data_IF_937690381753
#
_entry.id   IF_937690381753
#
_cell.length_a   1.000
_cell.length_b   1.000
_cell.length_c   1.000
_cell.angle_alpha   90.00
_cell.angle_beta   90.00
_cell.angle_gamma   90.00
#
_symmetry.space_group_name_H-M   'P 1'
#
loop_
_entity.id
_entity.type
_entity.pdbx_description
1 polymer ?
#
# COMPACT_ATOMS: atom_id res chain seq x y z
N UNK A 1 -9.15 -4.29 -7.94
CA UNK A 1 -8.18 -3.69 -6.48
C UNK A 1 -7.93 -2.19 -7.06
N UNK A 2 -8.38 -1.50 -6.31
CA UNK A 2 -7.94 0.13 -6.58
C UNK A 2 -6.56 0.72 -5.58
N UNK A 3 -5.60 1.02 -6.01
CA UNK A 3 -4.53 2.45 -5.61
C UNK A 3 -5.59 3.01 -5.04
N UNK A 4 -5.59 3.53 -4.15
CA UNK A 4 -6.17 5.00 -3.58
C UNK A 4 -4.93 6.01 -2.99
N UNK A 5 -4.14 7.17 -3.93
CA UNK A 5 -3.32 8.17 -4.11
C UNK A 5 -3.52 9.68 -3.66
N UNK A 6 -3.15 10.62 -2.71
CA UNK A 6 -3.71 12.07 -2.67
C UNK A 6 -4.00 12.63 -4.04
N UNK A 7 -3.61 11.93 -5.61
CA UNK A 7 -4.32 12.33 -6.74
C UNK A 7 -5.59 11.37 -7.55
N UNK A 8 -5.68 10.78 -7.06
CA UNK A 8 -7.10 9.88 -7.02
C UNK A 8 -6.77 8.37 -7.13
N UNK A 9 -7.89 7.87 -6.97
CA UNK A 9 -8.11 6.49 -7.47
C UNK A 9 -7.49 5.85 -9.11
N UNK A 10 -6.90 5.01 -8.70
CA UNK A 10 -6.41 4.10 -9.96
C UNK A 10 -6.16 2.33 -9.99
N UNK A 11 -6.66 2.04 -10.84
CA UNK A 11 -7.05 0.30 -11.33
C UNK A 11 -5.54 -0.23 -11.03
N UNK A 12 -5.17 -0.88 -9.97
CA UNK A 12 -4.03 -1.70 -10.10
C UNK A 12 -4.15 -2.91 -11.26
N UNK A 13 -3.14 -2.96 -12.20
CA UNK A 13 -3.20 -3.97 -12.85
C UNK A 13 -2.86 -5.52 -12.14
N UNK A 14 -3.45 -6.78 -13.06
CA UNK A 14 -3.02 -8.12 -12.26
C UNK A 14 -1.57 -8.30 -11.94
N UNK A 15 -0.76 -7.97 -13.08
CA UNK A 15 0.51 -7.89 -13.12
C UNK A 15 1.32 -7.66 -12.06
N UNK A 16 0.41 -6.42 -11.40
CA UNK A 16 1.67 -5.68 -10.46
C UNK A 16 0.85 -6.32 -9.04
N UNK A 17 -0.68 -6.69 -8.65
CA UNK A 17 -0.99 -7.14 -7.39
C UNK A 17 -0.67 -8.59 -7.39
N UNK A 18 0.01 -9.39 -8.43
CA UNK A 18 0.41 -10.60 -7.94
C UNK A 18 1.73 -10.57 -7.39
N UNK A 19 2.03 -9.15 -7.45
CA UNK A 19 3.91 -9.19 -6.96
C UNK A 19 3.80 -8.41 -5.18
N UNK A 20 2.95 -8.07 -4.82
CA UNK A 20 2.60 -7.22 -3.97
C UNK A 20 2.68 -8.21 -2.45
N UNK A 21 3.14 -7.60 -1.61
CA UNK A 21 3.17 -8.31 -0.51
C UNK A 21 1.93 -8.70 0.29
N UNK A 22 1.74 -9.83 0.82
CA UNK A 22 0.48 -10.11 0.88
C UNK A 22 0.20 -9.41 2.85
N UNK A 23 -0.10 -8.81 3.04
CA UNK A 23 -0.09 -7.26 4.31
C UNK A 23 -1.53 -7.36 5.17
N UNK A 24 -1.92 -7.82 6.39
CA UNK A 24 -2.95 -7.42 7.10
C UNK A 24 -3.37 -5.82 7.19
N UNK A 25 -4.86 -5.60 6.50
CA UNK A 25 -5.43 -4.20 6.80
C UNK A 25 -4.62 -3.35 7.92
N UNK A 26 -4.30 -2.04 7.83
CA UNK A 26 -4.01 -0.94 8.52
C UNK A 26 -5.05 -1.30 9.53
N UNK A 27 -4.82 -0.87 10.76
CA UNK A 27 -5.89 -0.26 11.41
C UNK A 27 -6.32 0.75 11.68
N UNK A 28 -7.74 0.91 11.42
CA UNK A 28 -8.16 2.68 11.39
C UNK A 28 -8.28 3.03 12.56
N UNK A 29 -7.77 4.40 12.97
CA UNK A 29 -8.13 4.52 14.24
C UNK A 29 -9.81 5.48 14.61
N UNK A 30 -10.40 5.38 13.68
CA UNK A 30 -11.68 5.77 13.70
C UNK A 30 -12.74 4.40 13.60
N UNK A 31 -12.07 3.30 13.54
CA UNK A 31 -13.34 2.33 13.62
C UNK A 31 -13.33 2.12 15.13
N UNK A 32 -14.87 0.96 15.39
CA UNK A 32 -15.16 1.02 16.69
C UNK A 32 -14.11 -0.22 17.18
N UNK A 33 -13.27 -1.29 16.30
CA UNK A 33 -12.70 -2.24 16.47
C UNK A 33 -10.92 -1.98 16.45
N UNK A 34 -10.54 -1.05 16.65
CA UNK A 34 -9.42 -0.14 16.29
C UNK A 34 -8.44 -0.96 17.22
N UNK A 35 -8.99 -1.24 18.82
CA UNK A 35 -7.81 -1.47 19.58
C UNK A 35 -7.55 -3.19 19.39
N UNK A 36 -9.00 -4.28 18.72
CA UNK A 36 -8.51 -5.31 18.70
C UNK A 36 -7.59 -5.07 17.17
N UNK A 37 -7.68 -4.45 16.39
CA UNK A 37 -7.39 -4.75 15.04
C UNK A 37 -5.59 -4.35 15.31
N UNK A 38 -5.88 -3.17 16.20
CA UNK A 38 -3.93 -2.96 16.10
C UNK A 38 -3.67 -4.04 16.98
N UNK A 39 -3.86 -4.36 17.93
CA UNK A 39 -3.19 -5.77 18.48
C UNK A 39 -2.82 -6.27 17.72
N UNK A 40 -3.84 -7.13 16.85
CA UNK A 40 -3.85 -8.02 16.24
C UNK A 40 -2.63 -8.07 14.93
N UNK A 41 -2.73 -6.57 14.66
CA UNK A 41 -1.75 -6.35 13.25
C UNK A 41 -0.41 -6.43 14.41
N UNK A 42 0.32 -5.90 15.48
CA UNK A 42 1.28 -6.14 16.29
C UNK A 42 1.74 -7.42 16.37
N UNK A 43 0.43 -8.11 16.66
CA UNK A 43 0.91 -9.70 16.80
C UNK A 43 1.34 -10.28 15.50
N UNK A 44 0.95 -10.03 14.42
CA UNK A 44 1.29 -10.03 13.10
C UNK A 44 2.67 -9.75 12.78
N UNK A 45 3.29 -8.48 13.32
CA UNK A 45 4.47 -8.17 12.97
C UNK A 45 5.44 -8.83 14.13
N UNK A 46 4.86 -8.80 14.96
CA UNK A 46 5.81 -9.81 15.87
C UNK A 46 6.15 -11.59 15.41
N UNK A 47 5.23 -11.82 15.12
CA UNK A 47 5.44 -13.32 14.27
C UNK A 47 6.48 -13.75 13.72
N UNK A 48 6.99 -12.66 12.69
CA UNK A 48 7.91 -12.62 12.25
C UNK A 48 8.84 -11.55 11.54
N UNK A 49 9.93 -11.06 11.63
CA UNK A 49 11.05 -10.24 11.07
C UNK A 49 10.58 -9.88 9.31
N UNK A 50 10.42 -10.95 8.49
CA UNK A 50 9.45 -10.73 7.22
C UNK A 50 8.29 -10.25 6.85
N UNK A 51 7.59 -10.36 8.13
CA UNK A 51 6.50 -9.45 7.86
C UNK A 51 6.91 -8.00 8.52
N UNK A 52 7.22 -7.13 8.93
CA UNK A 52 7.74 -5.94 8.91
C UNK A 52 8.72 -5.56 7.76
N UNK A 53 9.38 -6.27 6.71
CA UNK A 53 9.72 -6.12 5.55
C UNK A 53 9.07 -5.74 4.65
N UNK A 54 8.05 -7.09 4.45
CA UNK A 54 6.49 -6.78 3.82
C UNK A 54 6.14 -5.79 3.91
N UNK A 55 5.41 -5.30 5.18
CA UNK A 55 4.54 -3.95 5.40
C UNK A 55 6.18 -3.00 4.94
N UNK A 56 6.62 -2.96 5.35
CA UNK A 56 7.55 -1.81 4.87
C UNK A 56 7.70 -1.35 3.40
N UNK A 57 8.15 -2.47 2.91
CA UNK A 57 7.86 -2.79 0.92
C UNK A 57 6.40 -2.50 0.63
N UNK A 58 5.71 -2.49 0.99
CA UNK A 58 4.35 -2.21 0.68
C UNK A 58 4.09 -0.57 0.84
N UNK A 59 4.13 -0.27 2.17
CA UNK A 59 4.34 1.65 2.14
C UNK A 59 5.29 2.06 1.53
N UNK A 60 6.20 1.75 0.83
CA UNK A 60 7.26 2.47 0.55
C UNK A 60 6.67 1.89 -0.92
N UNK A 61 6.37 1.07 -2.07
CA UNK A 61 5.43 0.88 -3.03
C UNK A 61 4.33 2.08 -2.56
N UNK A 62 3.12 2.30 -1.92
CA UNK A 62 2.41 3.27 -1.71
C UNK A 62 3.06 4.61 -1.75
N UNK A 63 3.76 4.79 -1.32
CA UNK A 63 4.73 6.54 -1.45
C UNK A 63 4.99 6.70 -2.46
N UNK A 64 5.89 5.81 -3.99
CA UNK A 64 6.52 5.99 -4.92
C UNK A 64 5.05 6.34 -6.02
N UNK A 65 4.15 5.19 -5.73
CA UNK A 65 3.44 5.11 -6.35
C UNK A 65 2.08 6.46 -6.33
N UNK A 66 2.18 7.44 -5.17
CA UNK A 66 1.56 8.83 -4.88
C UNK A 66 2.31 9.72 -5.19
N UNK A 67 3.69 9.36 -5.09
CA UNK A 67 4.43 10.65 -6.40
C UNK A 67 4.75 10.49 -7.59
N UNK A 68 4.50 9.67 -8.05
CA UNK A 68 4.27 9.03 -9.79
C UNK A 68 3.02 9.63 -10.00
N UNK A 69 1.95 9.18 -9.11
CA UNK A 69 0.38 10.01 -9.83
C UNK A 69 0.67 11.62 -9.55
N UNK A 70 1.09 12.00 -8.77
CA UNK A 70 0.79 13.25 -8.51
C UNK A 70 1.48 13.94 -9.82
N UNK A 71 2.79 13.42 -10.09
CA UNK A 71 3.57 14.01 -11.33
C UNK A 71 3.03 14.13 -12.33
N UNK A 72 2.31 12.75 -12.64
CA UNK A 72 1.61 12.41 -14.07
C UNK A 72 0.37 13.51 -14.06
N UNK A 73 -0.41 13.52 -13.15
CA UNK A 73 -1.38 14.53 -12.79
C UNK A 73 -0.76 16.68 -13.12
N UNK A 74 0.17 16.28 -12.78
CA UNK A 74 0.72 17.90 -12.91
C UNK A 74 1.59 17.82 -14.29
N UNK A 75 1.89 16.63 -14.89
CA UNK A 75 2.17 17.11 -16.13
C UNK A 75 1.40 16.81 -17.10
N UNK A 76 -0.58 16.83 -16.96
CA UNK A 76 -1.57 16.74 -17.67
C UNK A 76 -1.31 15.28 -18.72
N UNK A 77 -1.02 14.11 -17.82
CA UNK A 77 -0.56 12.42 -18.40
C UNK A 77 -1.58 10.97 -17.85
N UNK A 78 -1.74 10.85 -18.08
CA UNK A 78 -2.66 9.40 -17.72
C UNK A 78 -1.76 8.87 -16.75
N UNK A 79 -1.94 8.45 -15.71
CA UNK A 79 -0.88 7.63 -14.52
C UNK A 79 -1.24 6.36 -14.89
N UNK A 80 -0.79 4.78 -15.00
CA UNK A 80 -0.80 3.80 -15.02
C UNK A 80 -0.12 3.12 -13.70
N UNK A 81 -1.13 2.50 -12.60
CA UNK A 81 0.15 1.96 -11.22
C UNK A 81 0.85 1.29 -11.50
N UNK A 82 2.00 0.90 -11.43
CA UNK A 82 3.57 0.15 -11.84
C UNK A 82 3.78 -0.60 -10.39
N UNK A 83 5.11 -1.86 -10.49
CA UNK A 83 5.75 -2.24 -9.48
C UNK A 83 6.69 -1.51 -8.91
N UNK A 84 7.49 -0.34 -9.85
CA UNK A 84 8.10 1.05 -8.90
C UNK A 84 7.67 0.94 -7.61
N UNK A 85 9.31 0.79 -6.75
CA UNK A 85 9.19 0.94 -5.29
C UNK A 85 9.00 -0.23 -4.52
N UNK A 86 8.71 -1.95 -5.19
CA UNK A 86 8.44 -3.19 -4.92
C UNK A 86 10.11 -3.70 -4.79
N UNK A 87 11.02 -2.78 -4.84
CA UNK A 87 12.41 -3.47 -4.82
C UNK A 87 13.11 -3.28 -3.53
#
# INVERSE_FOLDING_TARGET
MMLSTTSGSFPIPASVASKLPQVPPIPSPGSPDYAAQAKSFNEWLDESPAHTIDFERLRRWHLVQDELAAKAVADGQDYLVTDDGLE
#
